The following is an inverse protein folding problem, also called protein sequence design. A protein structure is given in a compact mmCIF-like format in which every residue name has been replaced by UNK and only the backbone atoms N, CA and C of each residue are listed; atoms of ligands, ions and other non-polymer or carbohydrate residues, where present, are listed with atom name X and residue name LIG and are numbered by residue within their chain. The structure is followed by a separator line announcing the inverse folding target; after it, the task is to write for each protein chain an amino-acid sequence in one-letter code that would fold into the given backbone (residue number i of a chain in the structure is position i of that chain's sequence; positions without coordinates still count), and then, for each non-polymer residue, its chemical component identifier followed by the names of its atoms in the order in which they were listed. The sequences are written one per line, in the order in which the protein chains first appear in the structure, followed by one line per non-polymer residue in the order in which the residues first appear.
data_IF_556875417973
#
_entry.id   IF_556875417973
#
_cell.length_a   1.000
_cell.length_b   1.000
_cell.length_c   1.000
_cell.angle_alpha   90.00
_cell.angle_beta   90.00
_cell.angle_gamma   90.00
#
_symmetry.space_group_name_H-M   'P 1'
#
loop_
_entity.id
_entity.type
_entity.pdbx_description
1 polymer ?
#
# COMPACT_ATOMS: atom_id res chain seq x y z
N UNK A 1 -81.82 6.01 -14.87
CA UNK A 1 -80.68 4.75 -14.45
C UNK A 1 -79.86 4.30 -14.85
N UNK A 2 -79.35 3.89 -16.66
CA UNK A 2 -78.84 3.12 -17.90
C UNK A 2 -77.48 4.20 -17.63
N UNK A 3 -77.67 5.68 -17.61
CA UNK A 3 -75.86 6.24 -17.58
C UNK A 3 -75.50 6.34 -16.80
N UNK A 4 -75.60 5.51 -15.40
CA UNK A 4 -74.83 5.61 -13.83
C UNK A 4 -74.31 4.33 -13.90
N UNK A 5 -74.94 3.14 -14.66
CA UNK A 5 -74.43 1.64 -14.47
C UNK A 5 -73.14 2.03 -15.54
N UNK A 6 -73.12 1.92 -16.78
CA UNK A 6 -72.13 2.46 -17.59
C UNK A 6 -71.15 3.24 -17.17
N UNK A 7 -71.40 4.35 -16.34
CA UNK A 7 -70.24 5.38 -15.97
C UNK A 7 -69.95 4.45 -14.52
N UNK A 8 -70.31 3.44 -13.93
CA UNK A 8 -69.86 2.40 -12.69
C UNK A 8 -68.63 1.65 -13.32
N UNK A 9 -69.67 0.81 -14.35
CA UNK A 9 -68.83 -0.21 -14.89
C UNK A 9 -67.65 0.34 -15.69
N UNK A 10 -67.61 1.21 -16.27
CA UNK A 10 -66.43 2.00 -17.11
C UNK A 10 -64.98 2.56 -15.80
N UNK A 11 -65.72 2.80 -14.61
CA UNK A 11 -64.96 3.30 -13.49
C UNK A 11 -64.30 2.09 -12.78
N UNK A 12 -64.94 0.82 -12.86
CA UNK A 12 -64.52 0.06 -12.06
C UNK A 12 -63.16 -0.96 -13.38
N UNK A 13 -63.49 -0.14 -14.65
CA UNK A 13 -62.00 -1.07 -15.39
C UNK A 13 -61.06 -0.08 -15.16
N UNK A 14 -61.16 1.59 -15.08
CA UNK A 14 -60.04 2.04 -14.88
C UNK A 14 -59.11 1.70 -13.41
N UNK A 15 -60.07 1.93 -12.55
CA UNK A 15 -59.56 1.42 -11.10
C UNK A 15 -58.85 -0.35 -10.93
N UNK A 16 -59.81 -1.27 -11.64
CA UNK A 16 -58.57 -2.43 -11.86
C UNK A 16 -57.46 -2.21 -12.70
N UNK A 17 -57.61 -1.37 -13.78
CA UNK A 17 -56.35 -1.18 -14.73
C UNK A 17 -55.50 -0.58 -13.90
N UNK A 18 -55.35 0.57 -13.16
CA UNK A 18 -54.57 1.69 -11.82
C UNK A 18 -54.35 0.09 -11.03
N UNK A 19 -55.03 -0.88 -10.36
CA UNK A 19 -54.24 -1.91 -9.16
C UNK A 19 -53.48 -2.57 -9.80
N UNK A 20 -53.70 -2.90 -11.08
CA UNK A 20 -52.94 -4.17 -12.15
C UNK A 20 -51.44 -3.41 -12.27
N UNK A 21 -51.68 -2.46 -12.70
CA UNK A 21 -49.97 -1.32 -13.00
C UNK A 21 -49.63 -1.03 -11.35
N UNK A 22 -50.25 -0.70 -10.55
CA UNK A 22 -49.44 -0.77 -8.99
C UNK A 22 -48.78 -1.91 -8.54
N UNK A 23 -49.93 -2.77 -8.89
CA UNK A 23 -49.39 -4.33 -8.03
C UNK A 23 -48.42 -4.92 -9.26
N UNK A 24 -47.90 -4.67 -10.57
CA UNK A 24 -46.76 -4.67 -11.37
C UNK A 24 -45.83 -3.91 -10.88
N UNK A 25 -45.79 -2.96 -10.72
CA UNK A 25 -44.51 -1.84 -10.48
C UNK A 25 -44.16 -2.09 -9.19
N UNK A 26 -44.82 -2.30 -7.89
CA UNK A 26 -44.55 -2.94 -6.52
C UNK A 26 -44.12 -4.49 -6.49
N UNK A 27 -44.57 -5.26 -7.39
CA UNK A 27 -43.95 -6.58 -7.68
C UNK A 27 -42.48 -6.74 -8.49
N UNK A 28 -42.59 -5.72 -9.44
CA UNK A 28 -40.93 -5.53 -10.11
C UNK A 28 -40.06 -4.35 -9.17
N UNK A 29 -40.55 -3.66 -8.48
CA UNK A 29 -39.66 -3.32 -7.36
C UNK A 29 -39.17 -3.83 -6.56
N UNK A 30 -40.13 -4.47 -5.87
CA UNK A 30 -39.96 -5.98 -4.99
C UNK A 30 -38.77 -6.86 -5.47
N UNK A 31 -39.14 -7.36 -6.38
CA UNK A 31 -38.02 -8.69 -7.17
C UNK A 31 -36.47 -7.71 -7.20
N UNK A 32 -36.41 -6.06 -7.87
CA UNK A 32 -35.10 -5.60 -8.09
C UNK A 32 -34.72 -5.25 -6.76
N UNK A 33 -35.23 -4.77 -5.60
CA UNK A 33 -34.68 -4.38 -3.92
C UNK A 33 -34.19 -5.87 -3.67
N UNK A 34 -35.48 -7.04 -3.64
CA UNK A 34 -34.45 -8.06 -3.33
C UNK A 34 -33.49 -8.78 -3.83
N UNK A 35 -33.39 -9.08 -5.29
CA UNK A 35 -32.13 -8.77 -5.73
C UNK A 35 -30.47 -8.22 -5.56
N UNK A 36 -30.94 -7.00 -5.38
CA UNK A 36 -30.17 -5.97 -4.95
C UNK A 36 -29.52 -6.16 -3.25
N UNK A 37 -30.78 -6.37 -2.38
CA UNK A 37 -30.38 -6.45 -1.19
C UNK A 37 -29.76 -8.33 -0.82
N UNK A 38 -29.97 -8.64 -2.05
CA UNK A 38 -29.13 -10.35 -1.78
C UNK A 38 -27.60 -10.10 -2.08
N UNK A 39 -27.32 -9.31 -3.86
CA UNK A 39 -25.98 -8.85 -3.85
C UNK A 39 -25.34 -8.01 -2.94
N UNK A 40 -25.96 -7.04 -2.44
CA UNK A 40 -24.90 -6.43 -0.85
C UNK A 40 -24.67 -7.42 0.31
N UNK A 41 -25.84 -8.25 0.46
CA UNK A 41 -25.22 -9.30 1.54
C UNK A 41 -24.32 -10.20 1.19
N UNK A 42 -24.28 -10.27 -0.26
CA UNK A 42 -23.20 -11.43 -0.82
C UNK A 42 -21.96 -10.49 -0.91
N UNK A 43 -21.62 -9.36 -1.24
CA UNK A 43 -20.54 -8.66 -1.59
C UNK A 43 -20.55 -8.49 -0.34
N UNK A 44 -20.92 -7.88 1.08
CA UNK A 44 -20.34 -7.78 2.58
C UNK A 44 -19.97 -8.70 3.18
N UNK A 45 -19.96 -10.04 2.38
CA UNK A 45 -19.10 -11.29 2.67
C UNK A 45 -17.74 -11.15 1.92
N UNK A 46 -17.15 -10.42 1.13
CA UNK A 46 -15.62 -10.03 0.68
C UNK A 46 -15.05 -9.13 1.57
N UNK A 47 -13.81 -9.58 1.39
CA UNK A 47 -12.28 -8.64 1.44
C UNK A 47 -11.90 -8.08 0.75
N UNK A 48 -11.90 -6.77 0.03
CA UNK A 48 -11.04 -6.23 -0.82
C UNK A 48 -9.79 -5.62 -0.37
N UNK A 49 -8.56 -6.09 -1.04
CA UNK A 49 -7.36 -5.38 -0.74
C UNK A 49 -6.72 -4.45 -2.60
N UNK A 50 -6.81 -3.22 -2.30
CA UNK A 50 -5.78 -2.60 -3.35
C UNK A 50 -7.16 -3.13 -4.74
N UNK A 51 -8.07 -2.94 -4.47
CA UNK A 51 -9.67 -2.96 -5.97
C UNK A 51 -9.53 -1.90 -6.43
N UNK A 52 -9.12 -1.87 -7.88
CA UNK A 52 -8.93 -1.13 -8.94
C UNK A 52 -7.63 -0.48 -9.09
N UNK A 53 -6.46 -0.82 -7.68
CA UNK A 53 -5.38 0.51 -7.32
C UNK A 53 -4.61 -0.48 -8.68
N UNK A 54 -3.91 1.12 -9.19
CA UNK A 54 -2.77 1.43 -10.20
C UNK A 54 -1.89 2.47 -10.01
N UNK A 55 -1.00 2.03 -10.65
CA UNK A 55 0.09 3.78 -10.44
C UNK A 55 -1.06 4.46 -11.20
N UNK A 56 -1.04 6.06 -11.32
CA UNK A 56 -1.22 7.13 -12.18
C UNK A 56 -0.64 7.77 -12.52
N UNK A 57 0.90 8.02 -11.65
CA UNK A 57 1.87 9.11 -12.41
C UNK A 57 3.01 8.49 -11.75
N UNK A 58 4.70 8.94 -12.37
CA UNK A 58 5.48 8.64 -11.68
C UNK A 58 6.83 9.08 -12.68
N UNK A 59 7.83 9.27 -11.48
CA UNK A 59 8.94 10.37 -12.11
C UNK A 59 10.16 9.82 -11.18
N UNK A 60 11.34 9.36 -11.97
CA UNK A 60 12.87 9.06 -11.77
C UNK A 60 13.35 10.23 -11.30
N UNK A 61 14.07 10.23 -9.70
CA UNK A 61 14.63 11.30 -9.28
C UNK A 61 16.27 11.19 -9.29
N UNK A 62 16.85 10.54 -10.14
CA UNK A 62 17.81 10.18 -10.46
C UNK A 62 18.85 10.70 -10.96
N UNK A 63 19.17 12.09 -11.82
CA UNK A 63 19.52 12.82 -12.48
C UNK A 63 20.07 13.92 -11.84
N UNK A 64 19.61 14.17 -10.77
CA UNK A 64 20.18 15.30 -10.22
C UNK A 64 20.89 15.29 -8.93
N UNK A 65 20.61 13.93 -8.02
CA UNK A 65 20.81 13.73 -6.77
C UNK A 65 21.66 12.20 -7.12
N UNK A 66 22.32 11.68 -7.74
CA UNK A 66 22.95 10.45 -8.00
C UNK A 66 23.12 9.52 -6.47
N UNK A 67 23.37 10.44 -5.42
CA UNK A 67 23.81 9.31 -4.26
C UNK A 67 22.53 8.79 -3.46
N UNK A 68 21.45 9.16 -4.12
CA UNK A 68 19.67 8.74 -3.25
C UNK A 68 19.17 8.56 -4.36
N UNK A 69 19.39 7.49 -5.14
CA UNK A 69 18.42 7.10 -6.52
C UNK A 69 16.72 6.45 -5.83
N UNK A 70 16.19 7.76 -6.65
CA UNK A 70 14.54 7.65 -6.11
C UNK A 70 13.86 7.50 -7.31
N UNK A 71 12.42 7.24 -6.53
CA UNK A 71 11.49 7.18 -7.54
C UNK A 71 10.72 7.88 -6.86
N UNK A 72 9.34 8.74 -7.61
CA UNK A 72 8.04 9.29 -7.12
C UNK A 72 7.05 8.97 -7.75
N UNK A 73 5.86 8.46 -6.37
CA UNK A 73 4.84 7.34 -7.50
C UNK A 73 3.78 8.21 -6.96
N UNK A 74 2.57 7.95 -7.66
CA UNK A 74 1.18 8.72 -7.55
C UNK A 74 0.37 7.71 -7.90
N UNK A 75 -0.64 6.91 -6.90
CA UNK A 75 -1.42 5.72 -6.46
C UNK A 75 -2.46 6.32 -6.96
N UNK A 76 -3.74 5.73 -7.99
CA UNK A 76 -5.09 6.11 -7.71
C UNK A 76 -5.42 6.40 -6.35
N UNK A 77 -6.02 7.34 -6.13
CA UNK A 77 -7.09 7.57 -4.98
C UNK A 77 -8.18 6.58 -4.46
N UNK A 78 -7.49 6.02 -3.07
CA UNK A 78 -8.75 5.09 -2.60
C UNK A 78 -8.38 5.14 -1.52
N UNK A 79 -9.36 5.29 -0.32
CA UNK A 79 -9.40 5.68 0.83
C UNK A 79 -9.01 4.36 2.16
N UNK A 80 -8.96 3.05 0.68
CA UNK A 80 -8.16 1.82 1.71
C UNK A 80 -6.49 1.68 1.33
N UNK A 81 -6.11 2.89 0.14
CA UNK A 81 -4.93 2.72 0.35
C UNK A 81 -3.54 2.99 1.49
N UNK A 82 -3.08 2.43 1.37
CA UNK A 82 -1.80 2.26 2.69
C UNK A 82 -0.27 2.60 2.06
N UNK A 83 0.55 3.25 2.78
CA UNK A 83 1.99 3.00 2.43
C UNK A 83 2.62 1.49 2.56
N UNK A 84 1.83 0.52 3.40
CA UNK A 84 2.22 -0.34 3.47
C UNK A 84 1.61 -1.34 2.23
N UNK A 85 1.05 -1.49 1.44
CA UNK A 85 -0.02 -2.11 0.42
C UNK A 85 0.78 -1.99 -1.01
N UNK A 86 1.89 -1.50 -1.20
CA UNK A 86 3.11 -1.96 -2.14
C UNK A 86 4.31 -2.68 -1.57
N UNK A 87 4.97 -3.37 -2.32
CA UNK A 87 6.42 -3.96 -2.22
C UNK A 87 7.06 -3.00 -3.39
N UNK A 88 8.90 -2.83 -3.39
CA UNK A 88 9.49 -2.50 -4.48
C UNK A 88 10.64 -3.06 -4.31
N UNK A 89 11.29 -3.61 -5.24
CA UNK A 89 12.15 -4.66 -5.28
C UNK A 89 13.35 -3.24 -6.18
N UNK A 90 14.35 -4.36 -6.90
CA UNK A 90 15.87 -3.43 -7.87
C UNK A 90 14.62 -3.09 -9.12
N UNK A 91 14.50 -4.53 -9.51
CA UNK A 91 13.45 -4.17 -10.93
C UNK A 91 12.37 -4.14 -11.33
N UNK A 92 11.22 -4.10 -9.81
CA UNK A 92 9.60 -4.24 -10.00
C UNK A 92 9.41 -3.45 -8.77
N UNK A 93 8.06 -2.83 -9.21
CA UNK A 93 6.79 -2.10 -8.16
C UNK A 93 5.63 -3.66 -7.93
N UNK A 94 5.35 -4.00 -7.44
CA UNK A 94 4.36 -5.05 -6.98
C UNK A 94 3.13 -4.49 -5.64
N UNK A 95 1.89 -4.83 -6.25
CA UNK A 95 0.57 -4.67 -5.00
C UNK A 95 -0.25 -5.93 -5.40
N UNK A 96 -1.09 -5.86 -4.32
CA UNK A 96 -2.06 -6.79 -4.49
C UNK A 96 -3.52 -6.30 -4.67
N UNK A 97 -4.27 -6.69 -5.76
CA UNK A 97 -5.54 -6.72 -6.11
C UNK A 97 -6.33 -8.02 -6.53
N UNK A 98 -7.62 -7.68 -4.88
CA UNK A 98 -7.90 -9.38 -4.72
C UNK A 98 -9.71 -8.64 -4.01
N UNK A 99 -10.03 -9.70 -4.30
CA UNK A 99 -11.79 -9.65 -3.75
C UNK A 99 -11.23 -11.11 -3.12
N UNK A 100 -11.12 -11.11 -1.74
CA UNK A 100 -10.98 -13.04 -1.05
C UNK A 100 -12.59 -12.78 -0.33
N UNK A 101 -12.40 -14.25 0.04
CA UNK A 101 -14.01 -14.36 0.63
C UNK A 101 -13.98 -14.10 2.37
N UNK A 102 -14.41 -13.87 2.93
CA UNK A 102 -14.65 -13.74 4.31
C UNK A 102 -15.38 -14.60 5.38
N UNK A 103 -16.10 -15.28 4.45
CA UNK A 103 -17.05 -16.61 4.84
C UNK A 103 -16.09 -17.10 5.72
N UNK A 104 -16.67 -18.09 6.97
CA UNK A 104 -15.89 -18.97 8.00
C UNK A 104 -15.82 -20.05 7.08
N UNK A 105 -16.75 -20.76 6.72
CA UNK A 105 -16.34 -22.22 5.50
C UNK A 105 -15.69 -21.66 4.20
N UNK A 106 -14.24 -21.58 4.16
CA UNK A 106 -13.57 -21.64 2.82
C UNK A 106 -13.95 -22.46 2.04
N UNK A 107 -14.70 -22.24 0.93
CA UNK A 107 -14.90 -23.23 0.02
C UNK A 107 -14.44 -22.38 -1.29
N UNK A 108 -14.43 -23.30 -2.72
CA UNK A 108 -13.78 -22.28 -3.91
C UNK A 108 -15.02 -21.82 -4.19
N UNK A 109 -14.68 -20.52 -4.45
CA UNK A 109 -15.49 -19.72 -4.56
C UNK A 109 -15.28 -18.72 -6.09
N UNK A 110 -16.20 -18.75 -6.63
CA UNK A 110 -16.06 -18.36 -8.20
C UNK A 110 -15.96 -16.95 -8.32
N UNK A 111 -16.43 -16.04 -7.81
CA UNK A 111 -15.89 -14.66 -7.70
C UNK A 111 -14.19 -14.06 -6.89
N UNK A 112 -14.39 -15.00 -6.38
CA UNK A 112 -12.86 -14.87 -5.46
C UNK A 112 -11.54 -14.63 -6.31
N UNK A 113 -11.15 -13.78 -6.50
CA UNK A 113 -9.82 -13.43 -6.71
C UNK A 113 -8.48 -12.71 -6.19
N UNK A 114 -7.14 -13.22 -6.21
CA UNK A 114 -6.18 -12.86 -5.80
C UNK A 114 -5.53 -12.42 -6.98
N UNK A 115 -4.97 -11.22 -7.55
CA UNK A 115 -4.21 -11.21 -8.15
C UNK A 115 -2.88 -9.90 -7.55
N UNK A 116 -1.39 -9.89 -8.70
CA UNK A 116 -0.78 -9.39 -7.80
C UNK A 116 -0.18 -8.61 -9.52
N UNK A 117 -0.61 -7.49 -9.07
CA UNK A 117 -0.05 -5.88 -10.27
C UNK A 117 0.92 -5.45 -10.04
N UNK A 118 1.39 -5.17 -10.91
CA UNK A 118 3.37 -4.78 -10.71
C UNK A 118 3.87 -4.10 -11.66
N UNK A 119 4.65 -3.45 -12.31
CA UNK A 119 5.59 -2.74 -12.85
C UNK A 119 6.94 -3.10 -13.14
N UNK A 120 7.66 -3.00 -14.05
CA UNK A 120 9.00 -2.79 -14.02
C UNK A 120 9.52 -1.38 -13.98
N UNK A 121 10.43 -0.82 -13.13
CA UNK A 121 10.88 0.06 -13.06
C UNK A 121 11.86 0.57 -13.74
N UNK A 122 11.09 2.17 -14.23
CA UNK A 122 11.57 2.96 -15.24
C UNK A 122 10.89 2.32 -16.40
N UNK A 123 10.21 2.03 -16.58
CA UNK A 123 9.09 1.26 -17.71
C UNK A 123 7.48 1.29 -16.89
N UNK A 124 7.25 2.18 -16.04
CA UNK A 124 5.87 1.87 -15.47
C UNK A 124 4.67 3.10 -16.29
N UNK A 125 3.75 2.00 -17.25
CA UNK A 125 2.97 2.72 -18.31
C UNK A 125 1.87 1.62 -18.10
N UNK A 126 0.73 2.13 -18.03
CA UNK A 126 -0.31 1.65 -18.14
C UNK A 126 -0.63 1.52 -16.95
N UNK A 127 -1.91 0.36 -16.82
CA UNK A 127 -2.46 -0.51 -15.82
C UNK A 127 -1.73 -1.40 -15.22
N UNK A 128 -0.45 -1.52 -15.82
CA UNK A 128 0.88 -2.50 -15.23
C UNK A 128 0.21 -4.35 -15.79
N UNK A 129 1.05 -5.23 -15.21
CA UNK A 129 1.04 -6.52 -15.68
C UNK A 129 0.13 -7.22 -14.14
N UNK A 130 -0.09 -8.15 -14.82
CA UNK A 130 -0.75 -8.62 -13.42
C UNK A 130 -0.75 -10.40 -13.76
N UNK A 131 -0.54 -10.90 -12.47
CA UNK A 131 -0.30 -12.45 -11.91
C UNK A 131 -1.58 -12.94 -11.62
N UNK A 132 -1.92 -13.84 -11.80
CA UNK A 132 -3.51 -14.35 -11.28
C UNK A 132 -3.17 -15.99 -9.97
N UNK A 133 -2.69 -14.72 -8.67
CA UNK A 133 -1.47 -16.16 -7.57
C UNK A 133 -3.01 -16.86 -7.44
N UNK A 134 -3.94 -16.61 -7.16
CA UNK A 134 -5.00 -17.53 -6.83
C UNK A 134 -4.91 -19.07 -7.92
N UNK A 135 -5.16 -18.86 -8.89
CA UNK A 135 -4.61 -19.93 -10.18
C UNK A 135 -3.36 -20.66 -9.82
N UNK A 136 -2.32 -19.87 -9.04
CA UNK A 136 -0.89 -20.36 -8.93
C UNK A 136 -1.38 -21.25 -7.93
N UNK A 137 -1.78 -21.11 -6.89
CA UNK A 137 -1.79 -21.54 -5.42
C UNK A 137 -3.54 -22.74 -5.76
N UNK A 138 -4.10 -22.89 -6.79
CA UNK A 138 -5.23 -23.75 -6.90
C UNK A 138 -4.33 -25.44 -7.46
N UNK A 139 -3.24 -24.29 -8.59
CA UNK A 139 -2.32 -25.15 -9.18
C UNK A 139 -1.57 -26.51 -8.60
N UNK A 140 -0.89 -25.73 -7.37
CA UNK A 140 -0.34 -26.48 -6.26
C UNK A 140 -1.30 -27.08 -5.20
N UNK A 141 -2.80 -27.32 -5.29
CA UNK A 141 -3.25 -28.02 -4.43
C UNK A 141 -4.04 -27.31 -3.25
N UNK A 142 -3.84 -25.61 -3.07
CA UNK A 142 -4.71 -25.03 -2.70
C UNK A 142 -6.06 -24.54 -2.90
N UNK A 143 -7.24 -24.63 -2.05
CA UNK A 143 -8.30 -24.23 -2.33
C UNK A 143 -8.69 -22.77 -2.75
N UNK A 144 -8.22 -21.26 -2.08
CA UNK A 144 -8.27 -20.28 -1.71
C UNK A 144 -6.77 -19.94 -1.15
N UNK A 145 -7.15 -18.48 -0.80
CA UNK A 145 -5.56 -17.24 -0.41
C UNK A 145 -6.35 -16.91 0.75
N UNK A 146 -6.16 -16.69 2.32
CA UNK A 146 -6.59 -16.33 2.99
C UNK A 146 -5.64 -15.20 3.92
N UNK A 147 -4.40 -15.24 3.29
CA UNK A 147 -3.70 -13.84 3.82
C UNK A 147 -2.63 -12.85 3.08
N UNK A 148 -2.14 -12.85 2.81
CA UNK A 148 -2.29 -11.24 1.72
C UNK A 148 -0.56 -11.37 1.78
N UNK A 149 -0.19 -10.16 0.42
CA UNK A 149 0.94 -10.03 0.08
C UNK A 149 1.95 -9.05 0.61
N UNK A 150 3.12 -10.03 1.30
CA UNK A 150 3.66 -9.34 2.16
C UNK A 150 4.39 -7.46 1.45
N UNK A 151 4.74 -6.70 2.11
CA UNK A 151 5.30 -5.55 1.51
C UNK A 151 7.00 -5.79 1.02
N UNK A 152 7.43 -6.91 1.64
CA UNK A 152 9.26 -7.38 0.63
C UNK A 152 8.97 -8.29 0.26
N UNK A 153 9.70 -7.47 -1.01
CA UNK A 153 10.66 -8.11 -1.85
C UNK A 153 11.79 -9.08 -1.84
N UNK A 154 11.76 -10.13 -2.48
CA UNK A 154 12.78 -11.13 -2.41
C UNK A 154 13.71 -11.75 -3.69
N UNK A 155 14.83 -11.98 -3.77
CA UNK A 155 16.30 -12.11 -4.49
C UNK A 155 16.45 -13.69 -4.67
N UNK A 156 16.68 -14.41 -5.73
CA UNK A 156 17.18 -14.92 -6.19
C UNK A 156 18.98 -14.83 -6.95
N UNK A 157 19.34 -13.51 -6.82
CA UNK A 157 20.44 -12.73 -8.02
C UNK A 157 19.87 -12.74 -9.00
N UNK A 158 18.61 -13.43 -9.58
CA UNK A 158 18.11 -12.78 -10.84
C UNK A 158 16.83 -12.39 -11.12
N UNK A 159 16.36 -12.59 -10.56
CA UNK A 159 14.61 -12.86 -10.80
C UNK A 159 14.19 -12.18 -9.44
N UNK A 160 13.49 -11.43 -9.01
CA UNK A 160 12.71 -11.03 -8.04
C UNK A 160 10.92 -11.53 -7.99
N UNK A 161 10.66 -11.40 -6.36
CA UNK A 161 9.64 -12.22 -5.54
C UNK A 161 8.74 -11.18 -5.16
N UNK A 162 7.77 -11.44 -4.94
CA UNK A 162 6.72 -11.13 -3.82
C UNK A 162 6.29 -12.50 -3.14
N UNK A 163 6.66 -12.24 -1.57
CA UNK A 163 5.55 -13.09 -0.76
C UNK A 163 4.09 -13.21 -0.37
N UNK A 164 3.54 -14.41 -0.93
CA UNK A 164 2.18 -14.23 -0.47
C UNK A 164 1.80 -15.15 0.98
N UNK A 165 1.29 -14.79 1.64
CA UNK A 165 0.85 -15.65 2.83
C UNK A 165 -0.79 -16.64 2.27
N UNK A 166 -0.68 -17.56 2.79
CA UNK A 166 -1.86 -18.74 1.55
C UNK A 166 -2.50 -18.43 3.04
N UNK A 167 -2.04 -19.39 4.18
CA UNK A 167 -3.24 -19.47 5.45
C UNK A 167 -1.70 -19.85 6.33
N UNK A 168 -2.37 -19.38 7.89
CA UNK A 168 -1.39 -19.55 9.01
C UNK A 168 0.12 -19.25 8.52
N UNK A 169 0.82 -20.37 8.35
CA UNK A 169 2.35 -20.03 8.14
C UNK A 169 2.86 -20.48 6.66
N UNK A 170 1.85 -20.92 6.02
CA UNK A 170 2.25 -21.84 4.41
C UNK A 170 2.44 -20.35 3.82
N UNK A 171 3.03 -19.97 3.58
CA UNK A 171 4.10 -19.09 1.94
C UNK A 171 4.31 -19.52 0.83
N UNK A 172 4.16 -18.72 -0.21
CA UNK A 172 4.67 -18.66 -1.57
C UNK A 172 5.80 -17.79 -1.92
N UNK A 173 6.12 -17.48 -2.99
CA UNK A 173 7.01 -16.24 -3.83
C UNK A 173 6.63 -16.79 -4.78
N UNK A 174 5.95 -15.75 -5.69
CA UNK A 174 5.72 -15.51 -6.84
C UNK A 174 6.63 -14.60 -7.68
N UNK A 175 6.88 -15.55 -8.68
CA UNK A 175 8.28 -14.84 -9.19
C UNK A 175 7.91 -13.90 -10.27
N UNK A 176 7.96 -12.24 -10.69
CA UNK A 176 7.61 -11.22 -11.72
C UNK A 176 7.98 -11.37 -12.90
N UNK A 177 9.20 -11.73 -13.16
CA UNK A 177 9.74 -12.07 -14.58
C UNK A 177 8.63 -12.96 -15.46
N UNK A 178 8.78 -14.38 -14.87
CA UNK A 178 8.27 -16.03 -15.37
C UNK A 178 6.84 -16.42 -14.90
N UNK A 179 6.31 -15.55 -13.78
CA UNK A 179 4.80 -15.58 -13.28
C UNK A 179 4.63 -17.38 -12.83
N UNK A 180 5.57 -17.24 -12.45
CA UNK A 180 5.59 -18.78 -11.38
C UNK A 180 5.30 -18.52 -9.70
N UNK A 181 4.96 -19.89 -9.13
CA UNK A 181 5.01 -19.64 -7.67
C UNK A 181 6.18 -20.96 -7.12
N UNK A 182 6.70 -20.79 -6.16
CA UNK A 182 7.53 -21.43 -5.59
C UNK A 182 7.46 -21.76 -3.95
N UNK A 183 7.46 -22.62 -3.38
CA UNK A 183 7.91 -22.77 -1.45
C UNK A 183 9.10 -22.36 -0.88
N UNK A 184 9.39 -22.67 -2.13
CA UNK A 184 11.16 -22.12 -1.62
C UNK A 184 11.04 -20.67 -1.39
N UNK A 185 11.28 -20.33 -0.67
CA UNK A 185 12.20 -18.67 -0.09
C UNK A 185 13.19 -18.65 -0.75
N UNK A 186 13.31 -17.53 -1.79
CA UNK A 186 14.37 -16.99 -2.41
C UNK A 186 15.51 -16.58 -1.20
N UNK A 187 16.63 -16.30 -1.92
CA UNK A 187 17.99 -16.37 -0.94
C UNK A 187 18.15 -15.11 0.00
N UNK A 188 17.37 -13.76 -1.02
CA UNK A 188 17.70 -12.91 -0.36
C UNK A 188 16.75 -11.71 0.20
N UNK A 189 16.56 -10.99 1.26
CA UNK A 189 15.73 -10.16 0.86
C UNK A 189 15.89 -8.65 0.55
N UNK A 190 15.24 -8.27 -0.30
CA UNK A 190 15.29 -6.68 -0.75
C UNK A 190 15.05 -5.23 0.17
N UNK A 191 16.00 -5.12 0.66
CA UNK A 191 16.19 -3.64 1.45
C UNK A 191 16.75 -2.85 1.47
N UNK A 192 15.69 -1.64 0.96
CA UNK A 192 16.20 -0.32 1.31
C UNK A 192 16.40 0.01 2.24
N UNK A 193 17.17 1.49 2.30
CA UNK A 193 17.45 2.12 3.79
C UNK A 193 18.80 1.35 4.86
N UNK A 194 18.52 1.26 5.53
CA UNK A 194 19.79 0.84 6.38
C UNK A 194 19.92 -0.79 6.30
N UNK A 195 21.29 -1.04 6.29
CA UNK A 195 21.79 -1.97 6.03
C UNK A 195 22.98 -2.72 7.06
N UNK A 196 23.39 -3.71 6.92
CA UNK A 196 24.27 -4.29 8.24
C UNK A 196 23.66 -3.82 9.61
N UNK A 197 24.73 -3.88 9.81
CA UNK A 197 24.10 -3.20 11.75
C UNK A 197 23.24 -2.29 11.98
N UNK A 198 23.03 -1.39 10.61
CA UNK A 198 21.86 -0.22 11.01
C UNK A 198 20.32 -0.31 10.75
N UNK A 199 20.16 -1.93 10.38
CA UNK A 199 19.37 -2.59 9.92
C UNK A 199 18.42 -2.69 11.33
N UNK A 200 18.77 -2.11 12.55
CA UNK A 200 17.96 -2.42 13.91
C UNK A 200 17.22 -0.83 14.77
N UNK A 201 17.93 0.54 13.81
CA UNK A 201 17.53 1.62 13.68
C UNK A 201 16.04 1.89 13.48
N UNK A 202 15.57 2.25 13.70
CA UNK A 202 14.09 3.17 13.68
C UNK A 202 14.29 4.67 12.58
N UNK A 203 13.59 4.61 12.28
CA UNK A 203 13.59 6.37 11.02
C UNK A 203 13.91 7.15 12.19
N UNK A 204 15.05 7.93 11.20
CA UNK A 204 15.52 9.40 12.05
C UNK A 204 14.20 10.01 12.67
N UNK A 205 14.33 10.54 13.71
CA UNK A 205 13.51 11.68 14.03
C UNK A 205 14.48 12.65 14.33
N UNK A 206 13.59 14.03 13.98
CA UNK A 206 14.21 14.99 13.95
C UNK A 206 13.40 16.67 13.89
N UNK A 207 14.18 17.53 13.88
CA UNK A 207 13.15 19.15 14.66
C UNK A 207 13.34 19.77 13.16
N UNK A 208 12.36 20.29 12.33
CA UNK A 208 12.50 21.71 11.52
C UNK A 208 11.39 22.65 12.11
N UNK A 209 12.25 23.86 12.21
CA UNK A 209 11.25 24.96 12.77
C UNK A 209 10.20 25.56 11.38
N UNK A 210 11.48 25.26 10.30
CA UNK A 210 10.61 26.19 9.27
C UNK A 210 8.90 25.36 8.52
N UNK A 211 9.63 24.22 8.24
CA UNK A 211 8.44 23.02 8.27
C UNK A 211 7.83 22.36 9.18
N UNK A 212 7.52 23.06 10.06
CA UNK A 212 6.74 22.00 11.67
C UNK A 212 5.09 21.41 10.88
N UNK A 213 4.67 21.90 10.04
CA UNK A 213 3.46 22.07 9.45
C UNK A 213 3.42 20.48 8.53
N UNK A 214 4.38 20.47 7.47
CA UNK A 214 4.86 19.40 6.77
C UNK A 214 5.36 18.42 7.24
N UNK A 215 6.06 18.40 8.59
CA UNK A 215 6.57 17.45 9.32
C UNK A 215 5.33 16.65 9.87
N UNK A 216 4.32 17.06 10.02
CA UNK A 216 3.14 16.29 10.30
C UNK A 216 2.70 15.43 9.01
N UNK A 217 2.62 16.16 7.91
CA UNK A 217 2.07 15.45 7.06
C UNK A 217 2.98 14.48 6.40
N UNK A 218 3.85 14.43 6.52
CA UNK A 218 5.35 13.62 6.30
C UNK A 218 5.59 12.15 6.62
N UNK A 219 5.01 11.26 6.57
CA UNK A 219 5.22 9.91 7.08
C UNK A 219 6.56 9.17 6.74
N UNK A 220 7.59 8.99 7.48
CA UNK A 220 8.31 7.88 7.10
C UNK A 220 8.40 6.45 7.85
N UNK A 221 8.28 5.92 6.73
CA UNK A 221 7.96 4.91 7.57
C UNK A 221 8.90 3.24 7.39
N UNK A 222 10.32 4.10 6.32
CA UNK A 222 11.38 3.07 6.60
C UNK A 222 12.44 4.39 5.91
N UNK A 223 13.61 4.26 6.41
CA UNK A 223 14.67 5.23 6.24
C UNK A 223 14.34 5.52 4.53
N UNK A 224 14.35 4.86 3.37
CA UNK A 224 14.33 4.74 2.47
C UNK A 224 12.27 5.29 1.60
N UNK A 225 11.41 5.35 2.77
CA UNK A 225 10.17 5.77 2.28
C UNK A 225 9.65 6.87 2.98
N UNK A 226 9.10 7.46 2.38
CA UNK A 226 8.32 8.94 2.40
C UNK A 226 7.25 8.89 2.16
N UNK A 227 5.90 9.53 2.96
CA UNK A 227 4.39 9.35 2.45
C UNK A 227 3.87 10.60 2.65
N UNK A 228 3.55 11.57 1.91
CA UNK A 228 3.16 12.65 2.28
C UNK A 228 1.32 12.65 2.36
N UNK A 229 0.80 13.17 3.43
CA UNK A 229 -0.35 12.92 4.05
C UNK A 229 -1.69 13.40 2.92
N UNK A 230 -2.42 12.55 2.46
CA UNK A 230 -3.46 12.47 1.26
C UNK A 230 -4.54 13.79 1.31
N UNK A 231 -4.52 13.76 2.86
CA UNK A 231 -5.64 15.32 3.36
C UNK A 231 -5.16 16.42 2.67
N UNK A 232 -4.06 16.57 3.23
CA UNK A 232 -3.05 17.82 3.80
C UNK A 232 -3.13 18.22 1.93
N UNK A 233 -2.44 17.25 0.72
CA UNK A 233 -2.64 17.32 -0.68
C UNK A 233 -3.77 17.78 -1.20
N UNK A 234 -4.94 18.18 -0.88
CA UNK A 234 -6.59 18.49 -1.06
C UNK A 234 -6.36 19.51 -0.91
N UNK A 235 -5.98 19.65 1.01
CA UNK A 235 -6.53 21.30 1.34
C UNK A 235 -5.46 22.25 1.33
N UNK A 236 -4.30 22.30 0.02
CA UNK A 236 -2.91 23.05 0.36
C UNK A 236 -3.77 24.21 -0.27
N UNK A 237 -5.24 24.59 -0.66
CA UNK A 237 -5.38 25.77 -1.12
C UNK A 237 -5.10 26.82 -0.11
N UNK A 238 -4.18 27.65 -0.70
CA UNK A 238 -3.75 28.77 -0.26
C UNK A 238 -4.40 29.61 1.10
N UNK A 239 -3.97 28.48 1.93
CA UNK A 239 -3.93 29.33 3.59
C UNK A 239 -2.90 30.92 3.79
N UNK A 240 -3.29 31.81 3.26
CA UNK A 240 -2.89 33.22 3.60
C UNK A 240 -2.64 33.53 4.88
N UNK A 241 -1.52 32.42 5.78
CA UNK A 241 -0.95 32.84 7.11
C UNK A 241 0.24 33.51 6.53
N UNK A 242 0.45 34.43 7.01
CA UNK A 242 2.05 35.80 6.71
C UNK A 242 3.11 35.53 7.35
N UNK A 243 3.42 34.20 7.32
CA UNK A 243 4.51 33.82 7.84
C UNK A 243 5.38 33.33 7.00
N UNK A 244 6.54 33.90 6.43
CA UNK A 244 7.25 33.39 5.10
C UNK A 244 7.93 31.99 5.22
N UNK A 245 7.04 30.86 5.14
CA UNK A 245 7.07 29.70 4.53
C UNK A 245 8.45 29.64 3.54
N UNK A 246 9.61 29.23 3.87
CA UNK A 246 10.34 28.85 2.92
C UNK A 246 9.99 28.31 1.35
N UNK A 247 10.64 28.71 0.53
CA UNK A 247 9.92 27.98 -0.42
C UNK A 247 10.44 26.29 0.05
N UNK A 248 9.64 25.58 -0.83
CA UNK A 248 10.15 24.19 -0.99
C UNK A 248 11.04 23.69 -1.19
N UNK A 249 11.63 22.38 -0.74
CA UNK A 249 13.16 21.64 -1.24
C UNK A 249 12.75 21.08 -2.46
N UNK A 250 13.00 20.81 -3.91
CA UNK A 250 12.56 20.13 -4.90
C UNK A 250 11.97 19.06 -4.52
N UNK A 251 13.15 18.27 -3.63
CA UNK A 251 12.18 17.15 -3.31
C UNK A 251 11.15 16.90 -2.21
N UNK A 252 10.51 17.92 -1.74
CA UNK A 252 9.66 17.84 -0.64
C UNK A 252 8.67 18.23 -1.93
N UNK A 253 8.79 19.41 -2.46
CA UNK A 253 7.84 19.99 -4.19
C UNK A 253 7.34 18.49 -4.58
N UNK A 254 8.52 17.38 -4.74
CA UNK A 254 8.39 16.26 -6.28
C UNK A 254 7.26 15.22 -4.49
N UNK A 255 7.81 15.14 -3.69
CA UNK A 255 6.64 14.47 -2.65
C UNK A 255 5.37 14.79 -2.45
N UNK A 256 5.22 16.53 -1.99
CA UNK A 256 3.80 16.48 -2.00
C UNK A 256 2.80 16.57 -3.85
N UNK A 257 3.63 16.59 -4.70
CA UNK A 257 3.05 16.06 -6.04
C UNK A 257 2.27 14.78 -6.26
N UNK A 258 3.47 14.50 -5.86
CA UNK A 258 3.47 12.47 -6.39
C UNK A 258 2.66 11.54 -4.73
N UNK A 259 3.19 12.00 -3.87
CA UNK A 259 2.43 11.81 -2.38
C UNK A 259 3.48 10.69 -2.04
N UNK A 260 3.85 9.85 -2.58
CA UNK A 260 5.33 8.90 -2.27
C UNK A 260 6.67 8.90 -2.84
N UNK A 261 7.28 8.75 -1.91
CA UNK A 261 9.27 8.90 -2.53
C UNK A 261 9.67 7.92 -2.07
N UNK A 262 10.28 6.67 -2.78
CA UNK A 262 11.10 5.44 -2.72
C UNK A 262 12.84 6.19 -3.05
N UNK A 263 13.43 5.94 -1.69
CA UNK A 263 14.92 5.76 -2.00
C UNK A 263 15.64 4.45 -2.33
N UNK A 264 15.91 4.19 -3.42
CA UNK A 264 16.34 2.77 -3.91
C UNK A 264 18.10 2.69 -3.65
N UNK A 265 18.48 3.15 -2.14
CA UNK A 265 19.56 3.09 -1.85
C UNK A 265 19.66 1.85 -0.51
N UNK A 266 20.45 0.83 -1.33
CA UNK A 266 20.41 -0.44 -0.02
C UNK A 266 22.17 0.30 1.21
N UNK A 267 22.01 -0.56 2.15
CA UNK A 267 23.48 -0.26 2.82
C UNK A 267 23.67 1.32 3.17
N UNK A 268 22.22 1.78 3.78
CA UNK A 268 22.87 3.60 4.15
C UNK A 268 22.61 2.99 5.36
N UNK A 269 24.28 4.14 5.54
CA UNK A 269 24.69 4.73 7.18
C UNK A 269 23.97 5.53 7.63
N UNK A 270 24.20 5.64 8.83
CA UNK A 270 23.46 6.70 9.88
C UNK A 270 23.29 8.08 8.94
N UNK A 271 24.87 8.61 8.68
CA UNK A 271 24.97 10.00 8.30
C UNK A 271 24.15 9.98 6.95
N UNK A 272 23.90 9.36 5.85
CA UNK A 272 23.11 9.06 4.48
C UNK A 272 21.51 9.38 5.17
N UNK A 273 21.15 9.16 5.93
CA UNK A 273 19.84 9.05 6.51
C UNK A 273 19.16 10.91 6.68
N UNK A 274 20.52 11.47 7.49
CA UNK A 274 20.57 12.88 7.74
C UNK A 274 20.79 13.47 5.97
N UNK A 275 21.41 13.43 5.46
CA UNK A 275 21.98 14.00 4.16
C UNK A 275 20.34 14.08 3.34
N UNK A 276 20.00 12.67 3.53
CA UNK A 276 18.57 12.32 2.63
C UNK A 276 17.55 13.44 3.35
N UNK A 277 17.19 13.23 4.82
CA UNK A 277 16.30 14.13 5.54
C UNK A 277 16.13 15.08 5.05
N UNK A 278 17.29 16.33 5.16
CA UNK A 278 17.91 17.70 4.89
C UNK A 278 17.69 18.15 3.17
N UNK A 279 17.48 16.82 2.77
CA UNK A 279 16.32 16.72 0.98
C UNK A 279 15.57 17.27 0.86
N UNK A 280 14.35 16.77 2.06
CA UNK A 280 13.28 17.37 2.25
C UNK A 280 13.11 18.43 3.15
N UNK A 281 13.86 18.70 4.25
CA UNK A 281 14.05 19.63 5.08
C UNK A 281 15.47 20.05 5.54
N UNK A 282 15.61 21.23 4.89
CA UNK A 282 17.18 21.70 4.64
C UNK A 282 17.34 22.24 6.17
N UNK A 283 16.70 22.86 7.10
CA UNK A 283 16.93 23.20 8.35
C UNK A 283 16.50 22.06 9.34
N UNK A 284 16.24 20.78 8.84
CA UNK A 284 16.33 19.54 9.60
C UNK A 284 17.72 19.83 10.47
N UNK A 285 17.29 19.25 11.81
CA UNK A 285 18.49 19.71 13.10
C UNK A 285 17.89 18.41 14.41
N UNK A 286 18.63 18.06 14.98
CA UNK A 286 18.45 17.66 16.33
C UNK A 286 17.97 15.92 15.79
N UNK A 287 18.94 15.49 15.18
CA UNK A 287 18.54 13.83 14.81
C UNK A 287 18.66 13.10 16.00
N UNK A 288 17.79 12.11 16.34
CA UNK A 288 18.16 10.87 17.19
C UNK A 288 16.82 9.78 16.05
N UNK A 289 17.51 8.12 16.61
CA UNK A 289 17.09 6.67 16.75
C UNK A 289 17.06 6.31 17.48
N UNK A 290 16.08 5.59 17.54
CA UNK A 290 16.08 3.92 18.83
C UNK A 290 16.26 2.84 18.24
N UNK A 291 16.60 2.19 19.45
CA UNK A 291 17.17 1.10 19.11
C UNK A 291 16.59 -0.26 20.17
N UNK A 292 15.79 -1.14 19.41
CA UNK A 292 15.10 -1.83 20.45
C UNK A 292 16.48 -2.70 21.47
N UNK A 293 15.28 -2.88 22.39
CA UNK A 293 15.64 -3.45 23.66
C UNK A 293 16.67 -4.58 23.54
N UNK A 294 16.39 -5.55 22.58
CA UNK A 294 17.22 -7.12 22.09
C UNK A 294 18.50 -6.65 21.42
N UNK A 295 18.78 -5.35 20.95
CA UNK A 295 20.07 -5.44 20.19
C UNK A 295 20.72 -4.32 21.09
N UNK A 296 20.24 -3.80 21.85
CA UNK A 296 21.36 -2.72 23.07
C UNK A 296 22.45 -4.03 24.28
N UNK A 297 23.23 -3.64 24.70
CA UNK A 297 23.94 -3.87 25.58
C UNK A 297 22.89 -3.83 26.83
N UNK A 298 22.71 -2.75 27.37
CA UNK A 298 21.69 -2.40 28.62
C UNK A 298 20.79 -3.32 28.27
N UNK A 299 20.08 -4.16 27.54
CA UNK A 299 19.03 -4.87 27.53
C UNK A 299 17.66 -4.02 27.59
N UNK A 300 17.82 -2.70 27.30
CA UNK A 300 16.66 -1.14 27.39
C UNK A 300 16.25 -0.46 26.10
N UNK A 301 15.57 -0.06 25.87
CA UNK A 301 15.23 0.74 24.16
C UNK A 301 16.50 2.08 24.97
N UNK A 302 17.45 2.02 23.62
CA UNK A 302 18.37 2.97 23.87
C UNK A 302 18.24 4.13 22.77
N UNK A 303 18.31 5.70 22.70
CA UNK A 303 18.25 6.37 21.94
C UNK A 303 19.45 7.22 21.31
N UNK A 304 20.04 7.10 20.29
CA UNK A 304 21.28 7.46 20.15
C UNK A 304 21.04 8.70 19.04
N UNK A 305 22.15 9.72 19.03
CA UNK A 305 22.30 10.77 17.88
C UNK A 305 23.47 10.64 16.68
N UNK A 306 24.51 9.68 17.22
CA UNK A 306 25.87 9.77 16.57
C UNK A 306 26.15 7.93 16.57
N UNK A 307 27.25 8.12 15.32
CA UNK A 307 28.13 6.43 15.14
C UNK A 307 28.28 5.72 16.19
N UNK A 308 28.89 7.39 16.84
CA UNK A 308 30.35 5.97 17.99
C UNK A 308 29.09 5.98 19.06
N UNK A 309 28.07 6.66 19.56
CA UNK A 309 27.13 6.24 20.53
C UNK A 309 26.41 5.08 19.89
N UNK A 310 26.15 4.49 18.75
CA UNK A 310 25.49 3.81 17.98
C UNK A 310 26.44 1.96 18.40
N UNK A 311 27.48 2.38 18.05
CA UNK A 311 28.56 1.31 18.13
C UNK A 311 29.26 1.09 19.47
N UNK A 312 28.70 1.87 20.51
CA UNK A 312 29.05 1.76 21.81
C UNK A 312 27.45 0.68 22.54
N UNK A 313 26.74 1.48 22.19
CA UNK A 313 25.14 0.68 23.20
C UNK A 313 24.84 -0.94 22.46
N UNK A 314 25.60 -1.18 20.65
CA UNK A 314 24.45 -2.08 20.29
C UNK A 314 25.35 -3.70 20.67
N UNK A 315 24.78 -4.89 20.81
CA UNK A 315 25.03 -6.24 20.79
C UNK A 315 25.36 -6.81 19.23
N UNK A 316 26.43 -6.29 18.30
CA UNK A 316 27.16 -6.44 17.19
C UNK A 316 26.78 -8.10 16.96
N UNK A 317 26.80 -9.27 17.67
CA UNK A 317 26.52 -10.22 17.64
C UNK A 317 25.54 -10.88 17.74
N UNK A 318 24.70 -10.10 18.57
CA UNK A 318 23.18 -10.64 18.22
C UNK A 318 22.62 -9.87 17.02
N UNK A 319 23.07 -8.61 16.55
CA UNK A 319 22.75 -8.05 15.37
C UNK A 319 22.94 -9.16 14.14
N UNK A 320 24.31 -9.15 13.94
CA UNK A 320 24.56 -10.42 13.05
C UNK A 320 24.08 -11.61 12.95
N UNK A 321 23.76 -12.44 14.09
CA UNK A 321 22.83 -13.34 14.15
C UNK A 321 21.59 -13.32 13.38
N UNK A 322 20.68 -12.34 13.87
CA UNK A 322 19.69 -11.68 13.59
C UNK A 322 19.03 -11.69 12.08
N UNK A 323 19.98 -10.91 11.40
CA UNK A 323 20.27 -10.42 9.88
C UNK A 323 21.18 -11.32 9.11
N UNK A 324 21.64 -12.57 9.38
CA UNK A 324 22.37 -13.53 9.15
C UNK A 324 22.17 -13.38 7.36
N UNK A 325 22.23 -12.80 6.36
CA UNK A 325 22.05 -12.65 4.86
C UNK A 325 22.46 -14.60 4.25
#
# INVERSE_FOLDING_TARGET
MKKLENFSWQMWQIYALAALVIFLVAGTCSFFFTKEAAYVAKERTYVYKGKNQRLTDYTTIGETEPEFPMIALSFKESDEWSPYDFAVGRKFLAFQDSKQYGGRLKAKDKEEYFRIRYYKLGQEQGDGQTIDVLKLVQDMGYVTIEGEMDNLMYSDGKDEYVKIQIKDNDEIYVNLTNKKATKKRPQEEIHFGYGGLYRVLSSPSFITEAYKDDRINVSIYWAALFSYDYQSRLTDSDSDDSNSKPEDSPTLSMLKKYGFIVVLKENMPLNDSITLTKMFFPDADYFYWSIDEKYTKSGKEEIIRTEEEFKQVIKEEVIEKDFKD
#
